data_IF_530881886276
#
_entry.id   IF_530881886276
#
_cell.length_a   1.000
_cell.length_b   1.000
_cell.length_c   1.000
_cell.angle_alpha   90.00
_cell.angle_beta   90.00
_cell.angle_gamma   90.00
#
_symmetry.space_group_name_H-M   'P 1'
#
loop_
_entity.id
_entity.type
_entity.pdbx_description
1 polymer ?
#
# COMPACT_ATOMS: atom_id res chain seq x y z
N UNK A 1 -36.62 -12.38 29.73
CA UNK A 1 -36.60 -11.99 27.56
C UNK A 1 -35.52 -11.00 27.48
N UNK A 2 -35.31 -10.25 28.43
CA UNK A 2 -34.37 -9.14 27.94
C UNK A 2 -32.76 -9.39 27.69
N UNK A 3 -31.96 -10.50 27.90
CA UNK A 3 -31.06 -11.14 28.16
C UNK A 3 -30.60 -11.76 26.56
N UNK A 4 -31.96 -12.23 26.10
CA UNK A 4 -31.57 -13.52 24.48
C UNK A 4 -31.18 -12.16 23.46
N UNK A 5 -32.18 -11.03 24.03
CA UNK A 5 -32.24 -9.67 23.05
C UNK A 5 -30.80 -9.12 22.84
N UNK A 6 -30.37 -9.09 24.22
CA UNK A 6 -29.38 -8.32 23.64
C UNK A 6 -27.94 -9.12 23.13
N UNK A 7 -27.80 -10.65 23.63
CA UNK A 7 -26.93 -11.68 23.08
C UNK A 7 -27.44 -11.27 21.44
N UNK A 8 -28.60 -11.63 21.00
CA UNK A 8 -28.81 -11.50 19.37
C UNK A 8 -28.29 -9.95 18.87
N UNK A 9 -28.24 -9.02 19.67
CA UNK A 9 -27.75 -7.55 18.76
C UNK A 9 -26.24 -7.86 19.15
N UNK A 10 -25.67 -8.15 19.42
CA UNK A 10 -24.27 -8.27 19.83
C UNK A 10 -24.02 -9.10 18.90
N UNK A 11 -24.24 -10.27 18.86
CA UNK A 11 -23.77 -11.53 17.42
C UNK A 11 -23.89 -10.22 15.94
N UNK A 12 -25.49 -9.61 16.01
CA UNK A 12 -25.80 -9.08 14.62
C UNK A 12 -24.52 -8.18 14.40
N UNK A 13 -24.58 -7.35 15.33
CA UNK A 13 -23.10 -6.18 15.46
C UNK A 13 -22.16 -6.70 15.07
N UNK A 14 -20.96 -7.70 15.72
CA UNK A 14 -20.37 -8.26 15.26
C UNK A 14 -19.84 -8.91 14.21
N UNK A 15 -20.87 -9.33 13.61
CA UNK A 15 -20.97 -10.35 12.06
C UNK A 15 -20.97 -9.11 11.57
N UNK A 16 -21.60 -7.88 11.34
CA UNK A 16 -21.25 -6.00 10.53
C UNK A 16 -20.43 -5.98 10.51
N UNK A 17 -19.89 -5.82 11.59
CA UNK A 17 -18.23 -5.70 11.80
C UNK A 17 -17.40 -6.13 10.80
N UNK A 18 -17.31 -7.94 10.91
CA UNK A 18 -16.72 -8.64 10.25
C UNK A 18 -17.03 -8.55 8.79
N UNK A 19 -17.89 -8.12 8.66
CA UNK A 19 -18.40 -8.40 7.07
C UNK A 19 -17.83 -7.33 6.97
N UNK A 20 -17.89 -5.82 7.11
CA UNK A 20 -17.27 -4.78 6.90
C UNK A 20 -15.67 -4.84 6.84
N UNK A 21 -15.03 -5.66 7.71
CA UNK A 21 -13.71 -5.35 7.64
C UNK A 21 -13.33 -6.01 6.12
N UNK A 22 -14.18 -7.29 6.08
CA UNK A 22 -14.41 -8.45 5.03
C UNK A 22 -14.34 -7.53 3.69
N UNK A 23 -14.98 -6.93 3.72
CA UNK A 23 -14.92 -6.06 2.32
C UNK A 23 -14.19 -4.92 1.99
N UNK A 24 -13.93 -4.28 3.44
CA UNK A 24 -12.62 -3.76 2.80
C UNK A 24 -11.33 -4.18 2.64
N UNK A 25 -11.39 -5.52 3.34
CA UNK A 25 -9.79 -6.22 2.61
C UNK A 25 -9.71 -6.73 1.32
N UNK A 26 -10.88 -7.29 1.02
CA UNK A 26 -11.72 -7.42 -0.31
C UNK A 26 -11.06 -6.23 -1.49
N UNK A 27 -11.66 -4.96 -0.97
CA UNK A 27 -11.54 -4.14 -2.22
C UNK A 27 -9.66 -3.68 -2.30
N UNK A 28 -9.02 -3.70 -0.87
CA UNK A 28 -7.64 -3.50 -1.25
C UNK A 28 -7.04 -4.52 -2.23
N UNK A 29 -7.69 -5.96 -1.93
CA UNK A 29 -6.67 -6.70 -2.81
C UNK A 29 -7.41 -6.98 -3.82
N UNK A 30 -8.40 -6.21 -4.14
CA UNK A 30 -9.01 -6.21 -5.64
C UNK A 30 -8.25 -4.99 -6.65
N UNK A 31 -7.98 -3.96 -5.63
CA UNK A 31 -6.78 -3.02 -6.12
C UNK A 31 -5.18 -3.70 -6.17
N UNK A 32 -4.73 -4.15 -5.02
CA UNK A 32 -3.36 -4.63 -5.72
C UNK A 32 -3.27 -5.44 -6.76
N UNK A 33 -4.74 -5.95 -7.34
CA UNK A 33 -4.74 -7.54 -8.38
C UNK A 33 -4.86 -6.67 -9.63
N UNK A 34 -5.15 -5.75 -10.05
CA UNK A 34 -5.80 -4.71 -10.46
C UNK A 34 -4.87 -4.06 -11.41
N UNK A 35 -3.48 -4.30 -10.70
CA UNK A 35 -2.49 -3.55 -11.59
C UNK A 35 -1.36 -4.55 -12.82
N UNK A 36 -1.89 -4.04 -13.98
CA UNK A 36 -1.13 -5.46 -14.99
C UNK A 36 0.18 -4.86 -15.20
N UNK A 37 0.43 -5.86 -15.75
CA UNK A 37 2.62 -5.60 -15.89
C UNK A 37 2.77 -4.47 -16.99
N UNK A 38 1.69 -4.01 -17.76
CA UNK A 38 1.94 -2.86 -18.67
C UNK A 38 1.95 -1.66 -18.60
N UNK A 39 1.04 -1.58 -17.49
CA UNK A 39 1.00 -0.26 -16.89
C UNK A 39 2.16 0.41 -15.32
N UNK A 40 3.22 -0.19 -15.40
CA UNK A 40 3.85 -0.73 -14.42
C UNK A 40 5.42 0.18 -14.71
N UNK A 41 5.40 1.43 -13.77
CA UNK A 41 6.33 1.98 -14.34
C UNK A 41 7.85 1.72 -13.07
N UNK A 42 8.77 1.43 -13.43
CA UNK A 42 10.13 0.85 -12.85
C UNK A 42 11.02 2.38 -12.91
N UNK A 43 11.57 2.10 -11.53
CA UNK A 43 12.32 3.58 -11.78
C UNK A 43 13.42 2.88 -10.49
N UNK A 44 14.94 3.45 -10.96
CA UNK A 44 16.03 2.46 -10.37
C UNK A 44 16.60 3.76 -9.26
N UNK A 45 16.80 3.50 -8.34
CA UNK A 45 17.68 4.26 -7.52
C UNK A 45 18.91 4.91 -7.97
N UNK A 46 20.12 5.48 -7.92
CA UNK A 46 21.20 6.13 -8.10
C UNK A 46 22.11 5.52 -7.89
N UNK A 47 21.99 4.71 -6.91
CA UNK A 47 22.88 3.89 -6.31
C UNK A 47 22.38 2.62 -7.16
N UNK A 48 21.58 2.08 -7.18
CA UNK A 48 21.12 1.06 -8.18
C UNK A 48 20.79 -0.22 -7.05
N UNK A 49 20.93 -0.03 -6.17
CA UNK A 49 20.45 -0.92 -4.92
C UNK A 49 19.07 -1.44 -4.79
N UNK A 50 18.70 -0.29 -5.35
CA UNK A 50 16.74 -0.04 -4.89
C UNK A 50 15.96 -0.34 -6.00
N UNK A 51 14.87 -0.97 -6.62
CA UNK A 51 14.27 -0.96 -7.99
C UNK A 51 12.82 -0.21 -6.83
N UNK A 52 12.09 0.95 -7.48
CA UNK A 52 10.82 1.50 -7.03
C UNK A 52 10.08 0.88 -8.53
N UNK A 53 8.91 0.19 -8.34
CA UNK A 53 7.65 -0.09 -9.23
C UNK A 53 6.58 0.51 -8.84
N UNK A 54 5.66 1.57 -9.70
CA UNK A 54 4.63 2.03 -9.42
C UNK A 54 3.35 1.96 -10.15
N UNK A 55 2.34 1.66 -10.34
CA UNK A 55 1.09 1.49 -11.10
C UNK A 55 0.22 2.48 -10.74
N UNK A 56 -0.39 2.90 -11.62
CA UNK A 56 -1.64 4.10 -11.37
C UNK A 56 -3.20 2.72 -11.26
N UNK A 57 -4.01 2.89 -10.91
CA UNK A 57 -5.13 2.83 -10.78
C UNK A 57 -6.30 3.32 -10.34
N UNK A 58 -6.60 4.23 -11.52
CA UNK A 58 -7.65 5.17 -11.22
C UNK A 58 -6.87 6.13 -10.50
N UNK A 59 -7.90 6.87 -9.28
CA UNK A 59 -7.27 7.40 -8.47
C UNK A 59 -6.09 7.33 -7.10
N UNK A 60 -6.11 5.66 -7.21
CA UNK A 60 -5.15 5.33 -6.24
C UNK A 60 -3.36 4.48 -7.00
N UNK A 61 -2.72 5.06 -6.55
CA UNK A 61 -1.46 4.75 -6.70
C UNK A 61 -0.67 3.83 -5.95
N UNK A 62 -0.15 2.41 -6.42
CA UNK A 62 0.59 1.42 -5.55
C UNK A 62 1.72 1.80 -5.92
N UNK A 63 2.93 2.16 -5.13
CA UNK A 63 3.89 2.43 -4.47
C UNK A 63 4.83 0.38 -4.29
N UNK A 64 5.68 0.75 -5.02
CA UNK A 64 6.50 -0.90 -4.13
C UNK A 64 7.81 -0.49 -4.51
N UNK A 65 8.66 -0.82 -3.01
CA UNK A 65 9.69 -1.04 -3.24
C UNK A 65 10.44 -2.42 -3.16
N UNK A 66 11.42 -2.32 -4.35
CA UNK A 66 12.13 -3.66 -4.10
C UNK A 66 13.93 -3.52 -4.24
N UNK A 67 14.45 -4.82 -3.33
CA UNK A 67 15.94 -4.43 -3.71
C UNK A 67 16.15 -4.99 -4.67
N UNK A 68 17.19 -5.10 -5.58
CA UNK A 68 17.70 -5.41 -6.83
C UNK A 68 18.57 -6.63 -6.33
N UNK A 69 18.88 -6.94 -5.48
CA UNK A 69 19.64 -8.15 -5.59
C UNK A 69 18.74 -9.59 -5.50
N UNK A 70 17.60 -9.24 -4.89
CA UNK A 70 16.68 -10.27 -4.56
C UNK A 70 15.54 -10.40 -4.97
N UNK A 71 15.18 -9.16 -5.73
CA UNK A 71 14.15 -8.53 -6.43
C UNK A 71 12.73 -8.66 -5.01
N UNK A 72 13.42 -8.47 -3.67
CA UNK A 72 12.10 -9.16 -2.54
C UNK A 72 11.63 -7.29 -2.34
N UNK A 73 10.51 -7.82 -2.03
CA UNK A 73 9.69 -6.21 -1.99
C UNK A 73 9.84 -6.26 -0.23
N UNK A 74 10.21 -4.93 0.05
CA UNK A 74 10.75 -3.94 0.66
C UNK A 74 9.91 -3.63 1.73
N UNK A 75 9.05 -2.79 0.75
CA UNK A 75 8.35 -1.44 1.03
C UNK A 75 6.98 -2.15 0.11
N UNK A 76 5.60 -1.57 0.46
CA UNK A 76 4.45 -1.21 -0.37
C UNK A 76 3.68 -0.04 0.57
N UNK A 77 3.43 0.69 -0.80
CA UNK A 77 2.48 2.22 -0.42
C UNK A 77 1.35 1.79 -1.21
N UNK A 78 0.20 2.01 -0.51
CA UNK A 78 -1.33 2.68 -1.22
C UNK A 78 -1.52 3.59 -0.72
N UNK A 79 -1.68 4.73 -1.83
CA UNK A 79 -2.45 6.10 -1.41
C UNK A 79 -3.19 6.61 -2.50
N UNK A 80 -4.05 7.42 -2.37
CA UNK A 80 -4.76 8.28 -3.11
C UNK A 80 -3.86 9.14 -3.97
N UNK A 81 -3.83 9.78 -5.22
CA UNK A 81 -3.65 11.08 -5.89
C UNK A 81 -4.70 11.08 -6.86
N UNK A 82 -5.06 12.86 -5.48
CA UNK A 82 -6.44 13.60 -6.11
C UNK A 82 -5.64 14.42 -7.02
N UNK A 83 -3.89 14.62 -6.99
CA UNK A 83 -3.28 15.91 -8.01
C UNK A 83 -3.25 15.88 -9.13
N UNK A 84 -3.25 14.52 -9.73
CA UNK A 84 -3.13 14.33 -11.57
C UNK A 84 -1.97 14.63 -11.97
N UNK A 85 -0.77 15.03 -10.98
CA UNK A 85 0.33 15.46 -11.31
C UNK A 85 1.45 13.78 -11.60
N UNK A 86 2.03 13.65 -12.68
CA UNK A 86 2.71 12.28 -12.64
C UNK A 86 3.61 12.29 -11.26
N UNK A 87 3.46 11.30 -10.66
CA UNK A 87 4.28 10.84 -9.38
C UNK A 87 5.51 11.11 -9.91
N UNK A 88 6.33 11.94 -9.03
CA UNK A 88 7.57 12.36 -9.24
C UNK A 88 8.46 11.50 -7.80
N UNK A 89 9.18 10.65 -7.94
CA UNK A 89 10.05 10.00 -7.15
C UNK A 89 11.04 10.57 -6.90
N UNK A 90 11.55 11.43 -5.73
CA UNK A 90 12.61 11.99 -5.66
C UNK A 90 13.69 10.84 -4.82
N UNK A 91 14.32 10.55 -5.51
CA UNK A 91 15.31 9.17 -5.02
C UNK A 91 16.42 10.26 -4.07
N UNK A 92 16.54 9.94 -2.77
CA UNK A 92 17.70 10.69 -1.79
C UNK A 92 18.54 8.97 -1.25
N UNK A 93 19.61 9.42 -1.04
CA UNK A 93 20.90 8.16 -0.46
C UNK A 93 20.09 7.26 0.92
N UNK A 94 19.53 7.97 1.46
CA UNK A 94 18.88 7.39 2.85
C UNK A 94 17.50 7.31 2.62
N UNK A 95 16.56 8.21 1.71
CA UNK A 95 15.60 7.85 1.62
C UNK A 95 14.50 7.90 0.12
N UNK A 96 13.26 7.50 0.05
CA UNK A 96 12.35 7.78 -0.99
C UNK A 96 11.66 8.59 -1.15
N UNK A 97 11.16 10.06 -1.47
CA UNK A 97 10.40 10.86 -1.39
C UNK A 97 9.47 10.35 -2.79
N UNK A 98 7.73 10.46 -2.33
CA UNK A 98 6.52 10.60 -2.77
C UNK A 98 5.70 11.51 -2.41
N UNK A 99 4.82 12.10 -3.39
CA UNK A 99 4.02 12.84 -3.18
C UNK A 99 2.36 11.71 -2.56
N UNK A 100 2.17 12.39 -1.76
CA UNK A 100 0.33 11.71 -0.98
C UNK A 100 -0.36 12.73 -1.09
N UNK A 101 -0.84 13.10 -1.70
CA UNK A 101 -2.30 13.82 -2.07
C UNK A 101 -1.14 15.29 -2.16
N UNK A 102 -1.14 16.07 -0.74
CA UNK A 102 -0.33 17.31 -0.80
C UNK A 102 0.29 17.63 0.01
N UNK A 103 0.94 16.31 0.42
CA UNK A 103 1.76 15.81 1.74
C UNK A 103 2.86 15.20 1.40
N UNK A 104 4.45 15.59 0.84
CA UNK A 104 5.69 14.67 0.70
C UNK A 104 5.40 13.54 1.76
N UNK A 105 5.59 12.61 1.33
CA UNK A 105 5.83 11.45 2.35
C UNK A 105 6.89 10.82 1.89
N UNK A 106 8.39 10.21 3.09
CA UNK A 106 9.41 9.82 2.72
C UNK A 106 9.08 8.25 3.63
N UNK A 107 9.91 7.35 2.58
CA UNK A 107 10.25 5.91 3.08
C UNK A 107 11.85 5.72 3.19
N UNK A 108 12.30 6.10 4.59
CA UNK A 108 13.87 5.51 5.14
C UNK A 108 14.25 4.27 4.20
N UNK A 109 15.49 4.32 3.49
CA UNK A 109 16.44 3.23 3.26
C UNK A 109 17.75 3.54 4.22
N UNK A 110 18.25 2.01 4.25
CA UNK A 110 16.79 0.77 4.31
C UNK A 110 15.70 0.98 4.57
N UNK A 111 14.99 0.21 4.51
CA UNK A 111 13.11 0.23 5.12
C UNK A 111 13.25 0.18 6.30
N UNK A 112 12.76 0.19 7.32
CA UNK A 112 12.41 -0.35 9.08
C UNK A 112 11.80 -1.83 8.67
N UNK A 113 11.87 -2.13 10.22
CA UNK A 113 12.06 -3.68 10.54
C UNK A 113 10.56 -3.77 10.20
N UNK A 114 9.40 -2.74 10.27
CA UNK A 114 7.90 -1.89 10.11
C UNK A 114 7.90 -2.04 8.85
N UNK A 115 8.02 -2.01 8.46
CA UNK A 115 7.95 -1.60 7.13
C UNK A 115 8.04 -3.01 6.04
N UNK A 116 8.97 -4.17 6.60
CA UNK A 116 9.06 -5.17 6.02
C UNK A 116 8.10 -6.04 6.63
N UNK A 117 7.65 -5.99 8.14
CA UNK A 117 6.85 -6.79 8.54
C UNK A 117 5.07 -6.65 8.00
N UNK A 118 4.85 -5.09 7.33
CA UNK A 118 3.42 -4.55 7.03
C UNK A 118 3.60 -4.92 5.87
N UNK A 119 4.80 -5.46 4.78
CA UNK A 119 4.45 -5.85 3.30
C UNK A 119 4.41 -7.08 3.52
N UNK A 120 4.38 -8.39 4.90
CA UNK A 120 3.96 -9.97 4.79
C UNK A 120 2.66 -10.21 5.03
N UNK A 121 2.00 -8.63 5.58
CA UNK A 121 0.78 -8.80 5.67
C UNK A 121 -0.44 -8.71 4.22
N UNK A 122 -1.03 -9.82 4.18
CA UNK A 122 -1.90 -10.13 2.61
C UNK A 122 -2.54 -8.82 2.76
#
# INVERSE_FOLDING_TARGET
MLCVSIRRIVVTVAALIMLGIAWRYWQDARLRAACSPRDRVTEYSPDGRYVAKYCYFRDTIILRLYGKDNMRLLAERTYRDTSGVLVSLTWTKDSLTYPESDVLKTINLPPSLYDRILTQLP
#
